data_IF_928574896584
#
_entry.id   IF_928574896584
#
_cell.length_a   1.000
_cell.length_b   1.000
_cell.length_c   1.000
_cell.angle_alpha   90.00
_cell.angle_beta   90.00
_cell.angle_gamma   90.00
#
_symmetry.space_group_name_H-M   'P 1'
#
loop_
_entity.id
_entity.type
_entity.pdbx_description
1 polymer ?
#
# COMPACT_ATOMS: atom_id res chain seq x y z
N UNK A 1 20.88 -8.08 -8.41
CA UNK A 1 20.21 -7.45 -9.83
C UNK A 1 20.66 -5.67 -9.76
N UNK A 2 20.22 -5.50 -11.31
CA UNK A 2 20.13 -4.16 -11.21
C UNK A 2 18.72 -4.20 -12.34
N UNK A 3 18.03 -2.86 -11.77
CA UNK A 3 17.09 -2.95 -12.97
C UNK A 3 17.49 -1.71 -13.85
N UNK A 4 16.86 -1.95 -14.80
CA UNK A 4 17.31 -0.77 -16.57
C UNK A 4 16.61 -0.13 -16.28
N UNK A 5 15.37 0.22 -16.45
CA UNK A 5 13.94 0.74 -15.93
C UNK A 5 13.54 1.17 -14.68
N UNK A 6 12.69 2.15 -14.57
CA UNK A 6 11.69 2.38 -13.41
C UNK A 6 10.99 1.23 -13.20
N UNK A 7 10.51 0.79 -12.24
CA UNK A 7 9.78 -0.48 -11.99
C UNK A 7 8.39 0.08 -10.81
N UNK A 8 7.63 0.26 -11.43
CA UNK A 8 6.16 0.88 -10.67
C UNK A 8 5.08 -0.24 -10.50
N UNK A 9 5.01 -0.92 -9.28
CA UNK A 9 4.40 -2.35 -9.25
C UNK A 9 3.68 -2.01 -8.23
N UNK A 10 2.50 -2.73 -8.42
CA UNK A 10 1.44 -2.97 -7.38
C UNK A 10 1.42 -4.37 -6.80
N UNK A 11 1.37 -4.79 -5.66
CA UNK A 11 1.15 -5.96 -5.10
C UNK A 11 -0.27 -5.98 -4.49
N UNK A 12 -0.65 -6.90 -5.55
CA UNK A 12 -2.67 -6.93 -5.31
C UNK A 12 -2.37 -8.19 -4.36
N UNK A 13 -3.57 -8.76 -3.51
CA UNK A 13 -3.84 -9.74 -2.99
C UNK A 13 -4.36 -9.71 -1.69
N UNK A 14 -5.37 -10.59 -0.65
CA UNK A 14 -5.80 -10.83 0.01
C UNK A 14 -5.15 -10.08 1.39
N UNK A 15 -5.78 -9.13 2.23
CA UNK A 15 -4.91 -9.47 3.63
C UNK A 15 -4.63 -10.68 3.74
N UNK A 16 -3.22 -10.49 4.70
CA UNK A 16 -2.35 -11.81 4.88
C UNK A 16 -2.03 -13.11 3.84
N UNK A 17 -2.03 -12.18 2.23
CA UNK A 17 -1.43 -13.65 1.45
C UNK A 17 -0.06 -13.54 1.27
N UNK A 18 0.66 -12.67 2.29
CA UNK A 18 2.21 -12.60 2.24
C UNK A 18 2.96 -11.57 1.29
N UNK A 19 1.84 -10.33 0.97
CA UNK A 19 2.29 -9.19 0.18
C UNK A 19 3.88 -8.57 0.79
N UNK A 20 3.62 -7.99 2.01
CA UNK A 20 4.53 -7.41 3.21
C UNK A 20 6.18 -8.76 2.55
N UNK A 21 5.76 -9.67 3.06
CA UNK A 21 6.89 -10.67 2.49
C UNK A 21 7.69 -10.97 1.22
N UNK A 22 6.45 -10.92 0.26
CA UNK A 22 7.03 -10.60 -0.99
C UNK A 22 7.75 -9.44 -1.26
N UNK A 23 7.40 -8.67 -0.99
CA UNK A 23 8.24 -6.83 -0.76
C UNK A 23 9.77 -6.91 -0.48
N UNK A 24 9.70 -7.69 0.77
CA UNK A 24 10.84 -7.39 1.69
C UNK A 24 11.47 -8.70 0.35
N UNK A 25 11.46 -9.35 0.14
CA UNK A 25 12.61 -10.20 -0.81
C UNK A 25 12.42 -9.96 -2.00
N UNK A 26 11.78 -8.77 -2.49
CA UNK A 26 12.26 -8.54 -4.19
C UNK A 26 13.08 -7.20 -3.38
N UNK A 27 12.87 -6.15 -2.57
CA UNK A 27 14.17 -5.32 -1.94
C UNK A 27 15.36 -6.39 -1.63
N UNK A 28 15.25 -7.13 -1.05
CA UNK A 28 16.69 -7.72 -0.80
C UNK A 28 17.19 -8.26 -2.13
N UNK A 29 16.56 -8.67 -3.08
CA UNK A 29 16.98 -9.06 -4.59
C UNK A 29 17.55 -7.97 -5.08
N UNK A 30 16.50 -7.05 -5.11
CA UNK A 30 16.69 -5.62 -6.23
C UNK A 30 16.84 -4.43 -5.22
N UNK A 31 17.81 -4.32 -4.74
CA UNK A 31 18.47 -2.80 -3.62
C UNK A 31 18.21 -1.52 -4.40
N UNK A 32 17.80 -1.67 -5.56
CA UNK A 32 17.06 0.33 -6.36
C UNK A 32 15.34 0.10 -5.49
N UNK A 33 15.31 -1.09 -5.64
CA UNK A 33 13.65 -0.90 -5.12
C UNK A 33 13.21 -0.55 -3.62
N UNK A 34 11.91 0.43 -3.58
CA UNK A 34 11.36 0.80 -2.43
C UNK A 34 9.98 0.21 -2.45
N UNK A 35 9.81 0.37 -0.79
CA UNK A 35 8.07 -0.11 -0.86
C UNK A 35 7.37 1.42 -0.06
N UNK A 36 6.52 1.52 -0.87
CA UNK A 36 5.24 2.59 -0.12
C UNK A 36 4.33 1.20 0.35
N UNK A 37 4.00 1.04 2.03
CA UNK A 37 2.52 0.43 2.45
C UNK A 37 1.90 1.30 3.01
N UNK A 38 0.85 1.43 2.12
CA UNK A 38 -0.02 2.59 2.71
C UNK A 38 -0.67 2.06 4.24
N UNK A 39 -1.02 0.73 4.18
CA UNK A 39 -1.18 0.23 5.59
C UNK A 39 0.09 1.01 6.62
N UNK A 40 1.00 1.05 6.59
CA UNK A 40 1.90 1.48 7.86
C UNK A 40 2.08 2.84 8.04
N UNK A 41 2.08 3.74 6.29
CA UNK A 41 2.14 4.78 6.43
C UNK A 41 0.45 5.45 7.44
N UNK A 42 -0.41 4.95 7.10
CA UNK A 42 -1.73 5.03 8.08
C UNK A 42 -1.43 4.55 9.78
N UNK A 43 -1.14 3.67 9.99
CA UNK A 43 -0.48 3.24 11.30
C UNK A 43 0.26 4.30 11.90
N UNK A 44 1.49 4.83 11.00
CA UNK A 44 2.57 5.58 11.73
C UNK A 44 1.96 6.79 12.32
N UNK A 45 0.65 7.46 10.99
CA UNK A 45 -0.12 8.61 11.30
C UNK A 45 -1.10 8.34 12.60
N UNK A 46 -1.60 6.85 12.81
CA UNK A 46 -2.22 6.94 13.91
C UNK A 46 -1.29 6.98 15.16
N UNK A 47 -0.54 6.62 15.36
CA UNK A 47 0.51 5.82 16.48
C UNK A 47 1.15 7.74 16.68
N UNK A 48 1.51 8.14 15.63
CA UNK A 48 1.90 9.86 16.21
C UNK A 48 1.07 10.60 16.17
N UNK A 49 -0.82 10.77 16.49
CA UNK A 49 -1.89 11.19 16.60
C UNK A 49 -1.78 12.46 15.78
N UNK A 50 -1.13 12.21 13.98
CA UNK A 50 -1.38 13.58 13.18
C UNK A 50 -3.09 13.63 13.25
N UNK A 51 -3.27 14.68 12.79
CA UNK A 51 -4.70 15.28 12.55
C UNK A 51 -5.01 14.00 11.40
N UNK A 52 -4.21 13.76 10.43
CA UNK A 52 -4.92 12.32 9.68
C UNK A 52 -5.27 11.04 10.26
N UNK A 53 -4.16 10.85 11.68
CA UNK A 53 -4.29 9.70 11.96
C UNK A 53 -5.42 9.96 12.89
N UNK A 54 -5.71 11.08 13.65
CA UNK A 54 -6.77 11.01 14.81
C UNK A 54 -8.30 10.22 13.42
N UNK A 55 -7.96 11.04 12.46
CA UNK A 55 -9.79 10.98 11.34
C UNK A 55 -9.43 9.71 10.77
N UNK A 56 -8.65 8.82 10.52
CA UNK A 56 -8.84 7.39 9.99
C UNK A 56 -8.73 6.21 11.11
N UNK A 57 -8.60 6.79 12.26
CA UNK A 57 -8.20 5.73 13.43
C UNK A 57 -9.64 4.60 13.59
N UNK A 58 -10.68 5.21 13.59
CA UNK A 58 -11.83 4.52 13.62
C UNK A 58 -12.34 3.46 12.70
N UNK A 59 -11.71 4.06 11.57
CA UNK A 59 -11.89 3.13 10.26
C UNK A 59 -11.10 2.13 9.96
N UNK A 60 -9.58 2.30 10.39
CA UNK A 60 -8.66 1.38 10.58
C UNK A 60 -8.95 0.28 11.57
N UNK A 61 -9.67 0.84 12.64
CA UNK A 61 -9.79 -0.50 13.83
C UNK A 61 -11.35 -1.69 13.51
N UNK A 62 -12.03 -0.75 12.42
CA UNK A 62 -13.11 -1.39 12.46
C UNK A 62 -12.66 -2.34 11.04
N UNK A 63 -11.80 -2.24 10.31
CA UNK A 63 -11.25 -2.71 8.79
C UNK A 63 -11.89 -2.31 7.77
N UNK A 64 -12.73 -0.97 8.07
CA UNK A 64 -13.40 0.05 7.49
C UNK A 64 -12.40 0.18 5.64
N UNK A 65 -12.49 0.97 5.01
CA UNK A 65 -11.76 1.97 3.42
C UNK A 65 -11.57 3.34 4.12
N UNK A 66 -10.37 4.03 3.97
CA UNK A 66 -10.24 5.26 4.13
C UNK A 66 -10.40 5.56 3.01
N UNK A 67 -11.12 7.06 2.72
CA UNK A 67 -11.66 8.34 1.96
C UNK A 67 -10.31 8.01 0.47
N UNK A 68 -11.21 7.59 -0.71
CA UNK A 68 -10.20 7.79 -1.78
C UNK A 68 -9.24 8.69 -2.26
N UNK A 69 -9.66 10.02 -2.06
CA UNK A 69 -8.67 11.56 -1.91
C UNK A 69 -7.65 11.52 -0.79
N UNK A 70 -7.90 10.87 0.03
CA UNK A 70 -7.68 11.05 1.46
C UNK A 70 -5.85 9.96 1.44
N UNK A 71 -6.31 9.03 0.79
CA UNK A 71 -5.52 7.60 0.10
C UNK A 71 -4.62 8.17 -1.06
N UNK A 72 -5.20 8.83 -2.24
CA UNK A 72 -4.33 9.10 -3.06
C UNK A 72 -3.05 10.54 -2.84
N UNK A 73 -3.69 11.25 -2.11
CA UNK A 73 -2.99 12.53 -1.20
C UNK A 73 -1.57 11.76 -0.95
N UNK A 74 -2.04 10.93 0.32
CA UNK A 74 -1.07 10.50 0.53
C UNK A 74 -0.18 9.87 0.10
N UNK A 75 -0.19 8.98 -1.07
CA UNK A 75 0.43 8.47 -1.81
C UNK A 75 1.51 9.36 -2.87
N UNK A 76 0.82 10.34 -3.09
CA UNK A 76 1.36 11.09 -4.07
C UNK A 76 2.18 12.12 -3.30
N UNK A 77 1.65 12.68 -2.18
CA UNK A 77 2.98 13.01 -1.00
C UNK A 77 4.16 12.42 -0.57
N UNK A 78 4.32 11.23 -0.89
CA UNK A 78 5.13 10.06 -0.34
C UNK A 78 6.07 9.76 -1.17
N UNK A 79 5.19 9.72 -3.21
CA UNK A 79 5.98 9.94 -4.22
C UNK A 79 6.73 11.30 -4.60
N UNK A 80 6.55 12.34 -4.01
CA UNK A 80 6.91 13.40 -3.68
C UNK A 80 8.26 13.56 -3.29
N UNK A 81 8.10 13.24 -1.87
CA UNK A 81 8.71 13.68 -0.83
C UNK A 81 10.14 12.98 -1.56
N UNK A 82 10.06 11.88 -2.09
CA UNK A 82 11.37 10.90 -2.66
C UNK A 82 12.00 10.88 -3.69
N UNK A 83 11.15 12.28 -4.44
CA UNK A 83 11.91 12.58 -5.53
C UNK A 83 11.40 11.96 -7.00
N UNK A 84 10.38 10.93 -6.98
CA UNK A 84 10.03 10.14 -7.94
C UNK A 84 8.49 10.41 -8.54
N UNK A 85 7.95 11.66 -8.21
CA UNK A 85 7.05 12.68 -9.08
C UNK A 85 7.94 13.95 -8.88
N UNK A 86 7.71 15.07 -10.24
CA UNK A 86 8.56 15.93 -10.45
C UNK A 86 6.87 16.68 -10.78
N UNK A 87 7.12 17.72 -10.66
CA UNK A 87 6.18 18.94 -10.76
C UNK A 87 5.60 19.87 -9.13
N UNK A 88 4.68 20.55 -9.31
CA UNK A 88 4.07 20.87 -8.55
C UNK A 88 3.48 19.89 -7.57
N UNK A 89 3.66 19.74 -6.13
CA UNK A 89 3.51 18.82 -5.46
C UNK A 89 1.93 19.07 -4.79
N UNK A 90 1.42 18.10 -4.57
CA UNK A 90 0.08 18.03 -4.20
C UNK A 90 0.19 19.01 -2.31
N UNK A 91 -0.98 19.97 -2.06
CA UNK A 91 -1.10 20.59 -0.55
C UNK A 91 -0.58 19.61 0.33
N UNK A 92 0.30 19.76 0.99
CA UNK A 92 0.42 19.03 2.43
C UNK A 92 -0.26 18.12 3.20
N UNK A 93 -1.03 16.78 3.04
CA UNK A 93 -1.51 16.19 3.69
C UNK A 93 -2.19 16.83 5.18
N UNK A 94 -0.96 17.15 6.13
CA UNK A 94 -1.43 18.04 7.05
C UNK A 94 -1.74 19.25 7.18
N UNK A 95 -1.73 20.15 6.06
CA UNK A 95 -2.71 21.52 6.01
C UNK A 95 -4.12 21.06 5.84
N UNK A 96 -4.34 20.07 4.77
CA UNK A 96 -5.79 20.06 4.94
C UNK A 96 -6.42 18.94 5.79
N UNK A 97 -5.64 18.20 6.76
CA UNK A 97 -6.82 18.09 7.83
C UNK A 97 -6.76 18.49 9.10
N UNK A 98 -6.12 20.07 8.73
CA UNK A 98 -6.22 21.27 9.45
C UNK A 98 -7.19 22.15 8.92
N UNK A 99 -7.47 22.25 7.73
CA UNK A 99 -8.76 22.50 7.21
C UNK A 99 -10.17 22.08 7.70
N UNK A 100 -9.86 20.73 7.51
CA UNK A 100 -11.08 20.05 8.15
C UNK A 100 -11.77 20.11 9.58
N UNK A 101 -11.24 20.50 10.37
CA UNK A 101 -10.80 20.72 11.90
C UNK A 101 -11.78 22.05 12.00
N UNK A 102 -10.65 23.45 11.50
CA UNK A 102 -11.85 24.28 11.48
C UNK A 102 -13.11 24.86 10.46
N UNK A 103 -13.06 23.58 9.60
CA UNK A 103 -14.36 23.89 9.01
C UNK A 103 -15.89 23.69 9.65
N UNK A 104 -15.91 22.75 11.21
CA UNK A 104 -17.03 22.60 11.72
C UNK A 104 -17.78 23.57 12.72
N UNK A 105 -16.91 24.91 12.41
CA UNK A 105 -17.58 26.15 13.36
C UNK A 105 -18.12 27.38 12.03
N UNK A 106 -18.23 27.08 10.49
CA UNK A 106 -18.72 28.10 9.90
C UNK A 106 -19.56 27.32 8.88
N UNK A 107 -20.62 27.89 8.92
CA UNK A 107 -22.47 27.77 8.53
C UNK A 107 -21.70 28.46 6.97
N UNK A 108 -20.43 27.96 5.87
CA UNK A 108 -20.62 28.45 4.72
C UNK A 108 -20.54 27.09 3.77
N UNK A 109 -21.69 27.25 2.76
CA UNK A 109 -21.72 26.22 1.69
C UNK A 109 -20.51 25.72 1.13
N UNK A 110 -20.45 24.27 1.13
CA UNK A 110 -19.91 22.87 0.78
C UNK A 110 -19.46 23.13 -0.61
N UNK A 111 -18.65 23.68 -1.44
CA UNK A 111 -18.36 23.35 -2.49
C UNK A 111 -18.84 21.76 -2.54
N UNK A 112 -19.06 21.47 -3.96
CA UNK A 112 -19.60 20.34 -4.45
C UNK A 112 -18.32 19.35 -4.39
N UNK A 113 -18.53 18.18 -4.28
CA UNK A 113 -17.40 17.12 -4.15
C UNK A 113 -17.00 17.16 -5.53
N UNK A 114 -17.67 17.44 -6.34
CA UNK A 114 -16.80 17.02 -7.61
C UNK A 114 -15.73 18.36 -8.20
N UNK A 115 -15.73 19.40 -7.56
CA UNK A 115 -14.93 20.18 -7.37
C UNK A 115 -13.16 19.76 -6.73
N UNK A 116 -13.32 18.53 -5.85
CA UNK A 116 -12.32 18.19 -5.05
C UNK A 116 -11.80 17.26 -6.18
N UNK A 117 -12.34 16.26 -6.73
CA UNK A 117 -12.29 14.92 -7.44
C UNK A 117 -11.53 15.67 -9.18
N UNK A 118 -11.59 16.77 -9.20
CA UNK A 118 -11.50 17.69 -10.58
C UNK A 118 -9.99 17.50 -10.72
N UNK A 119 -9.08 17.70 -10.17
CA UNK A 119 -7.50 17.99 -9.74
C UNK A 119 -7.36 17.79 -8.30
N UNK A 120 -6.48 17.11 -8.08
CA UNK A 120 -5.21 16.86 -7.26
C UNK A 120 -4.03 17.89 -7.31
N UNK A 121 -4.16 18.67 -7.87
CA UNK A 121 -3.55 19.84 -9.07
C UNK A 121 -4.46 20.94 -9.00
N UNK A 122 -4.43 21.98 -7.89
CA UNK A 122 -5.58 23.01 -8.57
C UNK A 122 -4.37 24.12 -9.26
N UNK A 123 -4.76 24.43 -10.37
CA UNK A 123 -4.57 25.48 -11.09
C UNK A 123 -3.35 26.09 -10.68
N UNK A 124 -2.17 26.62 -10.99
CA UNK A 124 -1.55 26.99 -11.52
C UNK A 124 -0.85 26.79 -12.89
N UNK A 125 -0.79 27.19 -14.07
CA UNK A 125 -0.60 26.66 -15.11
C UNK A 125 1.20 26.05 -15.45
N UNK A 126 1.32 25.31 -14.02
CA UNK A 126 1.96 24.29 -14.08
C UNK A 126 2.33 22.73 -14.84
N UNK A 127 3.57 22.64 -15.34
CA UNK A 127 3.41 21.62 -15.98
C UNK A 127 3.28 20.74 -15.33
N UNK A 128 2.34 19.61 -16.12
CA UNK A 128 1.75 18.01 -15.46
C UNK A 128 2.29 17.18 -14.85
N UNK A 129 2.53 16.33 -13.86
CA UNK A 129 3.25 16.13 -13.07
C UNK A 129 3.83 15.03 -13.87
N UNK A 130 5.48 14.70 -14.05
CA UNK A 130 6.07 13.79 -14.57
C UNK A 130 6.65 12.96 -13.53
N UNK A 131 6.77 11.70 -14.25
CA UNK A 131 7.54 10.67 -13.47
C UNK A 131 8.71 10.69 -13.92
N UNK A 132 9.32 9.65 -12.96
CA UNK A 132 10.61 9.92 -13.25
C UNK A 132 10.82 8.25 -13.65
N UNK A 133 11.44 8.04 -14.62
CA UNK A 133 12.14 6.83 -15.13
C UNK A 133 13.30 6.15 -14.69
N UNK A 134 13.85 6.80 -13.79
CA UNK A 134 15.33 6.62 -13.58
C UNK A 134 14.66 4.91 -12.29
N UNK A 135 16.01 4.26 -12.88
CA UNK A 135 15.42 2.62 -11.82
C UNK A 135 15.45 3.14 -10.60
N UNK A 136 16.69 4.17 -9.77
CA UNK A 136 16.32 4.32 -8.65
C UNK A 136 14.72 4.78 -8.37
N UNK A 137 13.87 5.33 -9.26
CA UNK A 137 13.12 5.62 -9.07
C UNK A 137 11.71 4.33 -8.84
N UNK A 138 12.19 3.40 -8.66
CA UNK A 138 11.14 2.06 -8.32
C UNK A 138 10.68 1.64 -7.41
N UNK A 139 9.68 1.53 -7.06
CA UNK A 139 9.12 1.37 -5.70
C UNK A 139 7.88 0.10 -6.34
N UNK A 140 7.22 -0.32 -4.98
CA UNK A 140 6.53 -1.54 -4.77
C UNK A 140 5.62 -0.76 -3.88
N UNK A 141 4.08 -0.45 -4.42
CA UNK A 141 2.84 -0.35 -3.51
C UNK A 141 1.99 -1.29 -3.19
N UNK A 142 1.98 -1.48 -1.59
CA UNK A 142 1.41 -2.06 -0.97
C UNK A 142 0.06 -1.95 -0.50
N UNK A 143 -1.14 -2.21 -0.72
CA UNK A 143 -2.32 -2.02 0.04
C UNK A 143 -3.02 -1.12 -0.58
N UNK A 144 -2.96 -0.33 -1.82
CA UNK A 144 -3.75 0.71 -2.49
C UNK A 144 -3.09 -0.15 -3.73
N UNK A 145 -3.83 0.14 -4.89
CA UNK A 145 -5.35 0.60 -5.25
C UNK A 145 -6.39 -0.42 -4.40
N UNK A 146 -7.12 -0.23 -3.84
CA UNK A 146 -8.57 -0.88 -3.60
C UNK A 146 -9.84 -1.30 -4.05
N UNK A 147 -10.29 -0.01 -4.97
CA UNK A 147 -11.12 -0.12 -6.18
C UNK A 147 -11.00 0.43 -7.13
N UNK A 148 -11.74 0.00 -8.14
CA UNK A 148 -11.45 0.68 -9.35
C UNK A 148 -11.25 2.17 -9.88
N UNK A 149 -12.02 2.67 -8.81
CA UNK A 149 -11.91 4.82 -9.16
C UNK A 149 -10.74 4.74 -8.71
N UNK A 150 -10.17 4.24 -7.31
CA UNK A 150 -8.84 4.83 -7.31
C UNK A 150 -7.59 3.66 -7.96
N UNK A 151 -7.66 2.96 -8.83
CA UNK A 151 -6.41 2.56 -9.80
C UNK A 151 -7.08 3.38 -11.03
N UNK A 152 -8.01 3.73 -11.29
CA UNK A 152 -7.69 5.15 -12.55
C UNK A 152 -7.03 6.25 -12.07
N UNK A 153 -7.74 6.56 -10.96
CA UNK A 153 -6.89 8.18 -9.94
C UNK A 153 -5.71 7.93 -10.30
N UNK A 154 -4.74 6.44 -9.71
CA UNK A 154 -3.61 6.18 -9.89
C UNK A 154 -2.67 6.50 -10.87
N UNK A 155 -3.58 5.90 -11.82
CA UNK A 155 -2.68 5.57 -13.26
C UNK A 155 -2.74 7.21 -14.19
N UNK A 156 -3.63 8.22 -13.28
CA UNK A 156 -3.18 9.44 -13.74
C UNK A 156 -2.41 10.26 -13.40
N UNK A 157 -2.39 9.70 -12.29
CA UNK A 157 -0.46 10.64 -11.50
C UNK A 157 0.77 9.83 -11.85
N UNK A 158 0.66 8.35 -11.78
CA UNK A 158 1.92 7.51 -11.80
C UNK A 158 1.10 6.25 -12.79
N UNK A 159 1.66 5.93 -14.18
CA UNK A 159 1.32 4.63 -15.13
C UNK A 159 2.23 3.36 -13.98
N UNK A 160 1.59 2.61 -14.08
CA UNK A 160 1.69 1.29 -12.89
C UNK A 160 1.84 0.23 -14.33
N UNK A 161 3.27 0.34 -14.20
CA UNK A 161 3.90 -0.87 -15.42
C UNK A 161 4.28 -2.84 -14.95
N UNK A 162 3.36 -2.85 -13.42
CA UNK A 162 3.64 -4.31 -12.98
C UNK A 162 2.19 -4.32 -12.24
N UNK A 163 1.59 -5.01 -12.34
CA UNK A 163 0.92 -5.73 -11.39
C UNK A 163 0.54 -6.87 -10.65
N UNK A 164 1.41 -7.06 -9.49
CA UNK A 164 0.95 -8.59 -9.70
C UNK A 164 -0.02 -8.73 -8.33
N UNK A 165 -0.79 -10.38 -9.27
CA UNK A 165 -1.91 -10.28 -8.05
C UNK A 165 -1.63 -11.87 -7.47
N UNK A 166 -1.70 -12.02 -6.22
CA UNK A 166 -0.73 -12.72 -5.52
C UNK A 166 -1.98 -13.71 -4.51
N UNK A 167 -2.30 -14.85 -5.36
CA UNK A 167 -3.48 -16.07 -4.77
C UNK A 167 -3.01 -16.83 -3.78
N UNK A 168 -3.76 -16.77 -2.95
CA UNK A 168 -3.16 -18.52 -2.14
C UNK A 168 -4.40 -18.82 -1.12
N UNK A 169 -5.14 -19.99 -0.91
CA UNK A 169 -6.01 -20.43 -0.09
C UNK A 169 -6.51 -20.08 0.99
N UNK A 170 -7.73 -19.71 1.25
CA UNK A 170 -8.34 -18.85 2.48
C UNK A 170 -7.91 -19.26 3.84
N UNK A 171 -7.75 -20.77 3.80
CA UNK A 171 -7.01 -22.09 5.06
C UNK A 171 -6.01 -21.62 5.62
N UNK A 172 -5.35 -21.28 4.31
CA UNK A 172 -3.30 -20.70 4.83
C UNK A 172 -3.40 -19.23 4.97
N UNK A 173 -4.34 -18.16 4.63
CA UNK A 173 -4.54 -16.94 5.07
C UNK A 173 -4.66 -17.15 6.41
N UNK A 174 -5.73 -17.35 6.81
CA UNK A 174 -6.29 -17.37 8.21
C UNK A 174 -5.24 -18.48 8.93
N UNK A 175 -4.76 -18.97 9.05
CA UNK A 175 -3.80 -19.32 9.45
C UNK A 175 -2.49 -18.60 10.20
N UNK A 176 -2.29 -18.03 8.97
CA UNK A 176 -1.25 -16.86 9.11
C UNK A 176 -1.48 -16.10 9.89
N UNK A 177 -2.66 -15.45 9.74
CA UNK A 177 -2.76 -14.02 10.57
C UNK A 177 -3.05 -14.50 11.97
N UNK A 178 -3.74 -15.85 12.28
CA UNK A 178 -3.56 -16.29 14.04
C UNK A 178 -1.98 -16.52 14.59
N UNK A 179 -1.48 -16.71 13.31
CA UNK A 179 0.20 -16.45 14.36
C UNK A 179 0.76 -15.22 13.84
N UNK A 180 0.18 -14.80 13.54
CA UNK A 180 1.17 -13.66 13.33
C UNK A 180 1.22 -12.51 14.49
N UNK A 181 2.61 -11.83 14.39
CA UNK A 181 3.54 -11.27 15.67
C UNK A 181 3.98 -10.12 14.80
N UNK A 182 4.14 -9.17 15.28
CA UNK A 182 5.41 -7.97 14.69
C UNK A 182 5.92 -7.15 15.54
N UNK A 183 6.78 -6.79 15.29
CA UNK A 183 8.04 -6.02 15.82
C UNK A 183 7.54 -4.03 15.54
N UNK A 184 6.43 -3.75 16.54
CA UNK A 184 6.31 -2.07 15.72
C UNK A 184 7.10 -1.08 15.46
N UNK A 185 8.19 -0.62 15.99
CA UNK A 185 9.11 0.21 15.41
C UNK A 185 9.67 -0.14 14.21
N UNK A 186 9.91 -1.48 14.11
CA UNK A 186 10.55 -1.85 12.61
C UNK A 186 10.06 -2.57 11.35
N UNK A 187 8.70 -2.51 11.85
CA UNK A 187 7.94 -3.41 10.97
C UNK A 187 8.08 -4.87 10.54
N UNK A 188 8.76 -5.53 11.03
CA UNK A 188 9.24 -6.93 11.06
C UNK A 188 8.30 -8.10 11.67
N UNK A 189 8.08 -8.96 10.63
CA UNK A 189 6.85 -9.83 10.67
C UNK A 189 7.45 -10.77 11.29
N UNK A 190 6.74 -11.77 12.51
CA UNK A 190 7.05 -12.92 12.51
C UNK A 190 5.52 -13.95 12.47
N UNK A 191 6.03 -15.22 12.59
CA UNK A 191 4.61 -15.81 12.44
C UNK A 191 4.98 -17.37 13.35
N UNK A 192 4.50 -17.63 13.94
CA UNK A 192 4.56 -18.89 15.20
C UNK A 192 4.49 -20.17 14.15
N UNK A 193 4.08 -20.41 12.71
CA UNK A 193 4.06 -21.46 12.20
C UNK A 193 5.56 -21.55 11.75
N UNK A 194 5.83 -20.83 11.01
CA UNK A 194 7.07 -20.73 9.76
C UNK A 194 7.83 -19.45 9.83
N UNK A 195 8.15 -18.78 10.77
CA UNK A 195 8.81 -17.75 10.78
C UNK A 195 8.54 -17.22 12.27
N UNK A 196 8.98 -17.86 13.20
CA UNK A 196 8.88 -17.99 14.35
C UNK A 196 10.04 -17.38 15.06
N UNK A 197 9.97 -16.32 15.83
CA UNK A 197 11.29 -15.46 16.71
C UNK A 197 11.91 -16.55 17.48
N UNK A 198 13.48 -16.05 17.57
CA UNK A 198 13.90 -17.02 18.45
C UNK A 198 14.05 -17.19 20.19
N UNK A 199 13.12 -16.68 20.29
CA UNK A 199 13.10 -16.19 21.66
C UNK A 199 11.24 -15.66 21.57
N UNK A 200 10.31 -16.25 22.03
CA UNK A 200 9.12 -16.35 22.03
C UNK A 200 8.48 -14.58 22.39
N UNK A 201 7.85 -14.26 21.62
CA UNK A 201 7.17 -12.86 21.98
C UNK A 201 8.30 -11.71 22.31
N UNK A 202 9.53 -11.78 21.39
CA UNK A 202 10.50 -10.85 21.38
C UNK A 202 11.19 -10.60 19.82
N UNK A 203 11.32 -10.02 19.37
CA UNK A 203 12.48 -9.18 18.10
C UNK A 203 13.20 -9.79 18.10
N UNK A 204 14.03 -10.23 17.15
CA UNK A 204 15.29 -11.36 17.13
C UNK A 204 16.64 -10.17 17.10
N UNK A 205 16.49 -8.55 16.87
CA UNK A 205 16.82 -8.15 16.34
C UNK A 205 17.16 -7.07 17.74
N UNK A 206 16.42 -6.91 18.20
CA UNK A 206 15.94 -5.80 19.32
C UNK A 206 16.04 -5.90 20.64
N UNK A 207 14.91 -7.33 20.46
CA UNK A 207 15.19 -7.76 21.78
C UNK A 207 13.66 -7.59 22.36
N UNK A 208 13.08 -6.26 21.45
CA UNK A 208 11.77 -5.68 22.18
C UNK A 208 10.41 -6.70 21.60
N UNK A 209 9.77 -6.65 22.62
CA UNK A 209 8.55 -7.10 22.73
C UNK A 209 7.97 -7.13 21.31
N UNK A 210 6.83 -8.49 20.73
CA UNK A 210 6.31 -8.83 19.73
C UNK A 210 4.68 -7.76 19.88
N UNK A 211 3.76 -7.35 19.15
CA UNK A 211 2.43 -7.39 19.18
C UNK A 211 1.76 -8.15 18.48
N UNK A 212 0.46 -8.52 18.39
CA UNK A 212 -0.29 -8.43 17.44
C UNK A 212 -1.03 -7.29 16.82
N UNK A 213 -1.64 -7.11 15.68
CA UNK A 213 -2.40 -6.01 15.31
C UNK A 213 -3.27 -6.16 15.53
N UNK A 214 -4.06 -5.12 15.99
CA UNK A 214 -5.85 -4.75 16.65
C UNK A 214 -6.71 -5.24 15.06
N UNK A 215 -5.85 -4.96 13.87
CA UNK A 215 -6.62 -5.55 12.56
C UNK A 215 -6.59 -6.49 12.34
N UNK A 216 -6.04 -7.47 13.08
CA UNK A 216 -5.89 -8.98 12.84
C UNK A 216 -6.39 -10.04 13.74
N UNK A 217 -7.79 -9.30 14.31
CA UNK A 217 -8.73 -10.01 15.07
C UNK A 217 -9.48 -10.58 13.96
N UNK A 218 -10.25 -11.71 14.52
CA UNK A 218 -10.57 -12.76 13.38
C UNK A 218 -11.99 -11.59 12.79
N UNK A 219 -12.15 -10.79 13.74
CA UNK A 219 -13.77 -10.24 12.86
C UNK A 219 -13.59 -9.42 12.34
N UNK A 220 -12.24 -8.58 12.84
CA UNK A 220 -11.95 -7.80 11.56
C UNK A 220 -11.47 -8.02 10.47
N UNK A 221 -10.45 -9.45 10.30
CA UNK A 221 -10.32 -9.95 9.14
C UNK A 221 -11.22 -10.12 8.05
N UNK A 222 -12.20 -10.99 8.92
CA UNK A 222 -13.22 -11.34 8.25
C UNK A 222 -14.11 -10.33 7.27
N UNK A 223 -14.18 -8.77 7.52
CA UNK A 223 -14.88 -7.88 7.29
C UNK A 223 -14.07 -7.03 6.67
N UNK A 224 -12.57 -7.16 6.90
CA UNK A 224 -11.77 -7.04 5.45
C UNK A 224 -11.35 -7.99 4.02
N UNK A 225 -11.48 -9.10 4.43
CA UNK A 225 -11.69 -9.94 3.35
C UNK A 225 -12.55 -10.17 2.77
N UNK A 226 -13.93 -9.78 3.41
CA UNK A 226 -15.41 -9.80 2.55
C UNK A 226 -15.41 -8.34 1.37
N UNK A 227 -14.53 -7.07 1.85
CA UNK A 227 -14.60 -5.92 1.24
C UNK A 227 -13.56 -6.19 -0.02
N UNK A 228 -12.18 -6.96 0.23
CA UNK A 228 -11.41 -6.92 -0.57
C UNK A 228 -12.05 -8.33 -1.49
N UNK A 229 -12.79 -9.32 -1.49
CA UNK A 229 -13.31 -9.72 -2.62
C UNK A 229 -14.50 -9.13 -3.32
N UNK A 230 -15.17 -8.24 -2.39
CA UNK A 230 -16.08 -6.96 -3.46
C UNK A 230 -15.59 -6.05 -4.01
N UNK A 231 -14.26 -5.74 -4.13
CA UNK A 231 -13.94 -4.78 -4.86
C UNK A 231 -12.54 -5.20 -5.13
N UNK A 232 -12.00 -6.40 -5.36
CA UNK A 232 -10.72 -6.62 -5.93
C UNK A 232 -11.07 -7.25 -7.77
N UNK A 233 -12.10 -7.47 -8.25
CA UNK A 233 -12.56 -8.16 -9.30
C UNK A 233 -12.28 -6.72 -10.40
N UNK A 234 -12.77 -5.50 -9.98
CA UNK A 234 -12.76 -4.09 -10.92
C UNK A 234 -11.54 -3.67 -10.90
N UNK A 235 -10.67 -3.83 -10.04
CA UNK A 235 -9.39 -3.54 -10.18
C UNK A 235 -8.39 -4.56 -11.19
N UNK A 236 -8.50 -5.62 -10.70
CA UNK A 236 -8.35 -6.80 -11.81
C UNK A 236 -8.26 -6.29 -12.94
N UNK A 237 -9.36 -6.55 -13.36
CA UNK A 237 -9.80 -6.21 -14.47
C UNK A 237 -9.03 -4.77 -15.24
N UNK A 238 -9.28 -3.78 -14.88
CA UNK A 238 -8.96 -2.73 -15.00
C UNK A 238 -7.22 -2.66 -15.54
N UNK A 239 -6.26 -3.37 -14.77
CA UNK A 239 -4.72 -3.30 -15.06
C UNK A 239 -4.93 -4.48 -15.82
N UNK A 240 -5.80 -6.09 -15.78
CA UNK A 240 -5.53 -6.57 -17.11
C UNK A 240 -5.81 -6.18 -18.19
N UNK A 241 -6.48 -5.22 -18.16
CA UNK A 241 -7.20 -4.30 -19.69
C UNK A 241 -5.38 -3.35 -20.43
N UNK A 242 -5.31 -2.95 -19.29
CA UNK A 242 -4.00 -2.44 -19.53
C UNK A 242 -2.58 -3.33 -19.79
N UNK A 243 -3.08 -4.62 -19.87
CA UNK A 243 -1.83 -5.22 -20.01
C UNK A 243 -0.85 -5.51 -19.35
N UNK A 244 -0.83 -5.39 -17.74
CA UNK A 244 0.20 -5.25 -16.64
C UNK A 244 0.03 -5.94 -15.71
N UNK A 245 -1.18 -6.64 -15.78
CA UNK A 245 -1.41 -7.62 -14.96
C UNK A 245 -0.68 -9.13 -14.97
N UNK A 246 -0.11 -9.86 -13.69
CA UNK A 246 0.05 -11.07 -13.91
C UNK A 246 0.04 -11.44 -12.43
N UNK A 247 -0.94 -12.77 -12.43
CA UNK A 247 -1.50 -13.52 -11.41
C UNK A 247 -0.16 -14.47 -10.97
N UNK A 248 -0.01 -14.88 -9.65
CA UNK A 248 0.75 -15.83 -9.15
C UNK A 248 0.07 -16.59 -7.49
N UNK A 249 0.24 -18.04 -8.14
CA UNK A 249 -0.47 -18.61 -7.22
C UNK A 249 0.87 -19.43 -6.57
N UNK A 250 0.41 -20.04 -5.35
CA UNK A 250 0.92 -20.43 -4.29
C UNK A 250 0.78 -20.85 -2.79
N UNK A 251 1.39 -21.94 -2.29
CA UNK A 251 1.03 -22.62 -0.69
C UNK A 251 1.57 -21.46 -0.01
N UNK A 252 2.93 -21.13 -0.22
CA UNK A 252 4.25 -20.86 0.94
C UNK A 252 4.48 -19.75 0.09
N UNK A 253 5.09 -18.50 0.90
CA UNK A 253 6.11 -17.60 0.14
C UNK A 253 7.45 -18.25 -0.39
N UNK A 254 7.81 -19.62 -0.93
CA UNK A 254 8.96 -20.03 -0.82
C UNK A 254 8.60 -20.62 -2.62
N UNK A 255 6.74 -20.89 -2.51
CA UNK A 255 6.65 -20.97 -4.21
C UNK A 255 6.44 -19.76 -4.99
N UNK A 256 5.86 -18.51 -4.29
CA UNK A 256 5.52 -17.54 -4.92
C UNK A 256 6.89 -16.88 -5.71
N UNK A 257 7.52 -16.69 -4.46
CA UNK A 257 9.19 -16.02 -4.60
C UNK A 257 9.37 -16.08 -6.13
N UNK A 258 9.93 -17.70 -6.67
CA UNK A 258 10.72 -17.74 -7.70
C UNK A 258 9.48 -17.28 -8.65
N UNK A 259 8.43 -17.22 -8.67
CA UNK A 259 7.40 -16.82 -9.66
C UNK A 259 7.57 -15.13 -9.96
N UNK A 260 7.64 -14.78 -8.95
CA UNK A 260 7.52 -13.08 -9.00
C UNK A 260 8.92 -12.86 -9.15
N UNK A 261 9.71 -13.45 -9.03
CA UNK A 261 11.35 -12.99 -9.59
C UNK A 261 11.30 -13.39 -10.82
N UNK A 262 10.98 -13.89 -11.60
CA UNK A 262 11.12 -14.33 -13.16
C UNK A 262 10.02 -13.42 -13.76
N UNK A 263 8.97 -13.09 -13.33
CA UNK A 263 8.52 -11.77 -14.32
C UNK A 263 8.80 -10.62 -13.80
N UNK A 264 9.45 -10.07 -12.22
CA UNK A 264 10.61 -8.90 -12.53
C UNK A 264 11.69 -8.69 -13.12
N UNK A 265 11.85 -9.98 -13.52
CA UNK A 265 13.68 -10.31 -14.00
C UNK A 265 13.53 -10.05 -15.52
N UNK A 266 12.15 -10.62 -16.44
CA UNK A 266 12.00 -10.54 -17.75
C UNK A 266 11.66 -8.97 -18.11
N UNK A 267 10.58 -8.27 -16.88
CA UNK A 267 10.41 -6.80 -17.73
C UNK A 267 11.52 -5.61 -17.17
N UNK A 268 12.04 -5.73 -16.00
CA UNK A 268 13.11 -4.74 -15.37
C UNK A 268 14.63 -5.54 -15.72
N UNK A 269 15.18 -6.31 -15.88
CA UNK A 269 16.10 -6.67 -15.75
C UNK A 269 17.01 -7.66 -16.83
N UNK A 270 18.05 -6.91 -17.33
CA UNK A 270 18.58 -7.50 -18.59
C UNK A 270 19.15 -8.64 -18.19
#
# INVERSE_FOLDING_TARGET
MRLIKAARVILFGAPGVGKGTQSERLLSRFPQLNTISTGDLLRHNVKNRTPLGIKVESTMKSGGLVADDLMLRLISNELFTRGWLKGQGPPSVMMLASEAITSEHSAYRQPPIDSFVASPFHHDEGMPPRVSDDPAASFILDGFPRTAPQAGNLDKIVPINLVVSIKTPLSVIIKRIAGRWVHEPSGRVYNTSFNAPRVPGRDDITGEPLIQRADDAEDVYRTRFRKFQETSEPVLEHYAKKGVLVEVEGMSSDEISPKLYAEFEKRFVQ
#
